data_IF_010915213242
#
_entry.id   IF_010915213242
#
_cell.length_a   1.000
_cell.length_b   1.000
_cell.length_c   1.000
_cell.angle_alpha   90.00
_cell.angle_beta   90.00
_cell.angle_gamma   90.00
#
_symmetry.space_group_name_H-M   'P 1'
#
loop_
_entity.id
_entity.type
_entity.pdbx_description
1 polymer ?
#
# COMPACT_ATOMS: atom_id res chain seq x y z
N UNK A 1 9.63 -1.75 7.10
CA UNK A 1 8.46 -2.20 7.04
C UNK A 1 8.35 -3.45 7.06
N UNK A 2 9.50 -4.30 6.33
CA UNK A 2 9.45 -5.31 5.70
C UNK A 2 9.90 -6.97 7.25
N UNK A 3 10.35 -6.15 8.29
CA UNK A 3 10.95 -6.73 9.48
C UNK A 3 10.14 -6.80 10.53
N UNK A 4 8.68 -5.58 10.44
CA UNK A 4 7.55 -5.65 11.40
C UNK A 4 6.19 -5.91 10.76
N UNK A 5 5.85 -6.88 10.00
CA UNK A 5 4.65 -7.02 9.52
C UNK A 5 4.63 -8.30 9.00
N UNK A 6 3.76 -9.52 8.65
CA UNK A 6 3.66 -10.63 8.50
C UNK A 6 2.69 -10.70 6.97
N UNK A 7 2.05 -9.67 6.75
CA UNK A 7 1.80 -9.20 5.46
C UNK A 7 1.74 -7.98 5.00
N UNK A 8 1.70 -7.59 3.29
CA UNK A 8 1.50 -6.53 2.54
C UNK A 8 0.68 -6.28 1.46
N UNK A 9 -0.34 -5.05 1.89
CA UNK A 9 -1.19 -5.20 1.04
C UNK A 9 -0.69 -3.57 0.34
N UNK A 10 -0.49 -3.58 -1.30
CA UNK A 10 -0.07 -2.80 -1.93
C UNK A 10 -1.23 -2.39 -3.02
N UNK A 11 -1.95 -0.97 -2.49
CA UNK A 11 -2.92 -0.53 -2.98
C UNK A 11 -2.51 0.40 -4.53
N UNK A 12 -3.14 -0.48 -5.24
CA UNK A 12 -2.74 -0.11 -6.86
C UNK A 12 -3.19 -0.90 -7.67
N UNK A 13 -3.38 -0.35 -9.21
CA UNK A 13 -3.43 -1.22 -10.37
C UNK A 13 -2.97 -2.30 -10.87
N UNK A 14 -3.05 -3.47 -11.26
CA UNK A 14 -2.28 -4.67 -11.64
C UNK A 14 -1.17 -4.27 -12.88
N UNK A 15 -1.69 -3.62 -13.72
CA UNK A 15 -0.77 -2.97 -14.51
C UNK A 15 -0.06 -1.48 -14.54
N UNK A 16 0.23 -1.34 -12.57
CA UNK A 16 0.97 -0.57 -12.50
C UNK A 16 2.38 -0.99 -12.18
N UNK A 17 3.14 -0.54 -12.57
CA UNK A 17 5.11 -1.47 -12.45
C UNK A 17 5.47 -1.15 -11.12
N UNK A 18 5.09 0.14 -11.04
CA UNK A 18 5.78 0.85 -9.45
C UNK A 18 4.66 0.06 -8.62
N UNK A 19 3.07 -0.35 -8.56
CA UNK A 19 2.76 -0.74 -7.72
C UNK A 19 3.11 -2.41 -7.65
N UNK A 20 3.64 -2.81 -8.88
CA UNK A 20 4.03 -4.61 -8.75
C UNK A 20 5.77 -4.26 -8.28
N UNK A 21 6.22 -3.17 -8.74
CA UNK A 21 7.85 -3.44 -7.71
C UNK A 21 7.59 -3.40 -6.22
N UNK A 22 6.79 -2.31 -5.68
CA UNK A 22 6.66 -2.74 -4.46
C UNK A 22 6.28 -3.83 -4.08
N UNK A 23 5.06 -4.64 -4.69
CA UNK A 23 4.83 -6.00 -3.86
C UNK A 23 6.41 -6.99 -4.27
N UNK A 24 6.31 -7.16 -5.37
CA UNK A 24 7.83 -7.73 -5.37
C UNK A 24 9.26 -7.99 -4.67
N UNK A 25 9.44 -6.25 -4.11
CA UNK A 25 10.06 -6.01 -3.03
C UNK A 25 9.71 -6.92 -1.45
N UNK A 26 8.20 -6.98 -1.11
CA UNK A 26 7.98 -6.90 -0.16
C UNK A 26 8.21 -8.96 -0.03
N UNK A 27 7.50 -9.40 -1.32
CA UNK A 27 7.73 -10.69 -1.63
C UNK A 27 9.20 -11.51 -1.21
N UNK A 28 10.04 -10.53 -2.03
CA UNK A 28 11.82 -10.95 -1.82
C UNK A 28 12.44 -10.65 -0.61
N UNK A 29 11.03 -10.05 0.64
CA UNK A 29 11.46 -10.38 1.80
C UNK A 29 11.32 -11.44 2.59
N UNK A 30 10.54 -11.84 2.20
CA UNK A 30 9.84 -13.72 2.64
C UNK A 30 8.70 -12.70 3.27
N UNK A 31 7.63 -11.81 2.85
CA UNK A 31 6.63 -11.15 3.36
C UNK A 31 5.19 -11.80 2.38
N UNK A 32 4.45 -12.32 2.77
CA UNK A 32 3.31 -12.55 1.92
C UNK A 32 2.68 -10.78 1.10
N UNK A 33 2.71 -10.84 -0.05
CA UNK A 33 2.16 -9.60 -0.35
C UNK A 33 1.24 -10.15 -1.71
N UNK A 34 0.09 -8.58 -1.25
CA UNK A 34 -0.76 -8.47 -2.50
C UNK A 34 -1.15 -7.31 -3.22
N UNK A 35 -1.34 -7.29 -4.34
CA UNK A 35 -1.43 -6.13 -4.83
C UNK A 35 -3.44 -6.26 -4.77
N UNK A 36 -3.77 -5.20 -4.42
CA UNK A 36 -5.17 -4.81 -4.67
C UNK A 36 -6.06 -3.59 -4.99
N UNK A 37 -6.95 -3.34 -5.58
CA UNK A 37 -7.21 -2.52 -6.45
C UNK A 37 -8.61 -1.31 -4.89
N UNK A 38 -8.77 -2.34 -4.53
CA UNK A 38 -9.67 -1.53 -3.20
C UNK A 38 -10.14 -2.70 -2.36
N UNK A 39 -10.96 -2.26 -1.44
CA UNK A 39 -11.56 -2.92 -0.11
C UNK A 39 -11.97 -4.40 -0.11
N UNK A 40 -12.63 -4.25 -1.50
CA UNK A 40 -13.20 -5.51 -1.88
C UNK A 40 -12.71 -6.73 -2.24
N UNK A 41 -11.29 -6.47 -2.89
CA UNK A 41 -10.55 -7.51 -3.05
C UNK A 41 -9.86 -7.69 -1.91
N UNK A 42 -9.87 -7.26 -0.60
CA UNK A 42 -9.16 -8.25 0.80
C UNK A 42 -10.18 -9.55 0.73
N UNK A 43 -9.14 -10.22 0.64
CA UNK A 43 -9.78 -12.30 0.74
C UNK A 43 -9.52 -12.23 2.87
N UNK A 44 -10.41 -12.47 3.46
CA UNK A 44 -10.25 -12.86 5.02
C UNK A 44 -9.66 -13.87 5.20
N UNK A 45 -8.82 -14.75 4.35
CA UNK A 45 -8.35 -15.88 4.27
C UNK A 45 -6.69 -15.23 4.25
N UNK A 46 -6.67 -14.19 3.80
CA UNK A 46 -5.30 -13.53 4.32
C UNK A 46 -4.41 -13.37 5.30
N UNK A 47 -5.76 -12.88 6.28
CA UNK A 47 -5.82 -11.69 7.67
C UNK A 47 -6.02 -13.05 8.55
N UNK A 48 -5.00 -13.38 9.08
CA UNK A 48 -5.48 -14.36 10.36
C UNK A 48 -5.01 -13.37 11.95
N UNK A 49 -5.86 -13.88 12.86
CA UNK A 49 -5.93 -13.65 14.03
C UNK A 49 -4.63 -12.97 14.72
N UNK A 50 -4.57 -11.77 14.85
CA UNK A 50 -2.97 -11.38 15.85
C UNK A 50 -2.33 -10.83 14.33
N UNK A 51 -2.28 -11.06 13.61
CA UNK A 51 -1.18 -10.60 11.94
C UNK A 51 -0.77 -9.11 11.85
N UNK A 52 0.42 -8.19 11.88
CA UNK A 52 0.30 -6.75 11.38
C UNK A 52 0.04 -6.70 10.33
N UNK A 53 -0.55 -5.75 9.33
CA UNK A 53 -0.66 -5.95 8.14
C UNK A 53 -0.11 -4.55 8.01
N UNK A 54 0.76 -4.61 6.70
CA UNK A 54 1.52 -3.65 6.40
C UNK A 54 0.64 -2.75 4.94
N UNK A 55 0.13 -1.84 5.37
CA UNK A 55 -0.71 -1.15 3.68
C UNK A 55 0.41 -0.43 3.16
N UNK A 56 0.48 -0.25 1.88
CA UNK A 56 1.16 0.74 1.08
C UNK A 56 0.44 1.42 -0.48
N UNK A 57 0.57 1.97 -0.90
CA UNK A 57 -0.27 2.43 -2.21
C UNK A 57 1.18 3.21 -2.80
N UNK A 58 0.89 3.00 -4.16
CA UNK A 58 1.73 3.36 -5.63
C UNK A 58 1.11 5.41 -5.95
N UNK A 59 2.18 5.36 -6.22
CA UNK A 59 2.28 7.29 -6.34
C UNK A 59 0.99 7.70 -6.99
N UNK A 60 -0.07 6.88 -7.76
CA UNK A 60 -1.13 7.36 -8.65
C UNK A 60 -2.31 6.51 -7.51
N UNK A 61 -2.35 6.35 -6.76
CA UNK A 61 -3.35 5.75 -5.73
C UNK A 61 -4.02 6.91 -5.04
N UNK A 62 -5.14 7.55 -4.65
CA UNK A 62 -5.50 8.43 -4.00
C UNK A 62 -5.73 7.86 -2.40
N UNK A 63 -5.14 9.42 -1.83
CA UNK A 63 -5.47 8.86 -0.17
C UNK A 63 -6.45 8.46 0.69
N UNK A 64 -7.97 8.48 0.03
CA UNK A 64 -9.39 8.01 0.43
C UNK A 64 -8.75 6.46 0.44
N UNK A 65 -8.55 5.87 -0.87
CA UNK A 65 -8.39 4.32 -0.78
C UNK A 65 -7.87 3.60 0.22
N UNK A 66 -6.60 4.47 0.47
CA UNK A 66 -5.94 3.97 1.53
C UNK A 66 -6.62 3.99 3.18
N UNK A 67 -7.09 5.05 3.07
CA UNK A 67 -8.07 4.89 4.28
C UNK A 67 -9.28 4.39 4.67
N UNK A 68 -10.01 4.05 2.93
CA UNK A 68 -10.77 2.76 2.96
C UNK A 68 -10.57 1.39 3.33
N UNK A 69 -9.38 0.98 2.50
CA UNK A 69 -8.43 -0.45 3.02
C UNK A 69 -8.18 -0.62 4.44
N UNK A 70 -7.89 0.74 5.14
CA UNK A 70 -7.16 0.56 6.12
C UNK A 70 -8.78 0.01 7.19
N UNK A 71 -9.45 0.69 6.78
CA UNK A 71 -11.15 0.60 7.57
C UNK A 71 -11.49 -0.71 7.30
N UNK A 72 -11.69 -1.08 6.17
CA UNK A 72 -11.92 -2.65 6.02
C UNK A 72 -11.63 -3.53 6.88
N UNK A 73 -9.73 -3.21 7.27
CA UNK A 73 -9.72 -4.25 8.21
C UNK A 73 -9.51 -4.51 9.77
N UNK A 74 -10.70 -3.36 9.94
CA UNK A 74 -10.62 -3.15 11.54
C UNK A 74 -9.94 -3.32 12.47
N UNK A 75 -8.65 -2.59 12.38
CA UNK A 75 -7.50 -2.68 12.64
C UNK A 75 -7.75 -2.00 14.65
N UNK A 76 -7.12 -2.84 15.23
CA UNK A 76 -7.00 -2.79 16.61
C UNK A 76 -5.79 -1.35 16.95
N UNK A 77 -5.08 -1.28 16.06
CA UNK A 77 -3.80 -0.24 16.53
C UNK A 77 -3.75 0.05 15.10
N UNK A 78 -3.04 1.39 14.58
CA UNK A 78 -2.95 2.06 13.44
C UNK A 78 -1.15 2.93 13.67
N UNK A 79 -0.80 2.34 12.85
CA UNK A 79 0.43 2.88 13.14
C UNK A 79 1.16 3.29 11.87
N UNK A 80 1.30 4.68 11.59
CA UNK A 80 2.19 5.47 10.62
C UNK A 80 3.54 4.78 10.54
N UNK A 81 4.02 4.71 9.76
CA UNK A 81 5.87 4.19 9.71
C UNK A 81 6.00 5.88 8.73
N UNK A 82 6.38 6.80 9.71
CA UNK A 82 7.23 7.82 8.09
C UNK A 82 8.01 7.00 7.40
N UNK A 83 8.05 7.60 5.97
CA UNK A 83 8.98 7.63 4.89
C UNK A 83 9.58 9.08 4.98
N UNK A 84 10.63 8.64 3.53
CA UNK A 84 11.69 9.70 3.65
C UNK A 84 10.45 10.62 3.09
N UNK A 85 10.75 12.11 3.15
CA UNK A 85 10.09 13.09 3.13
C UNK A 85 10.69 13.46 1.41
N UNK A 86 9.77 13.44 0.50
CA UNK A 86 10.11 13.55 -1.20
C UNK A 86 9.28 14.94 -1.23
N UNK A 87 9.86 16.28 -1.14
CA UNK A 87 9.79 17.13 -1.89
C UNK A 87 9.71 17.59 -3.09
N UNK A 88 9.37 17.12 -4.22
CA UNK A 88 9.51 17.31 -5.70
C UNK A 88 8.22 17.42 -6.25
N UNK A 89 8.21 18.83 -6.41
CA UNK A 89 7.01 19.45 -7.26
C UNK A 89 7.34 19.84 -8.83
N UNK A 90 6.43 19.01 -10.06
CA UNK A 90 6.49 19.42 -11.54
C UNK A 90 5.79 20.68 -11.80
N UNK A 91 6.18 21.95 -12.22
CA UNK A 91 5.63 23.12 -12.16
C UNK A 91 5.08 22.55 -13.90
N UNK A 92 3.74 23.07 -14.56
CA UNK A 92 2.98 22.72 -15.07
C UNK A 92 3.96 23.92 -16.21
N UNK A 93 4.42 23.34 -17.44
CA UNK A 93 4.91 24.83 -18.67
C UNK A 93 3.66 25.93 -18.74
N UNK A 94 4.57 26.71 -19.33
CA UNK A 94 3.79 28.32 -19.09
C UNK A 94 2.78 27.94 -20.61
N UNK A 95 2.63 27.01 -21.45
CA UNK A 95 2.32 27.14 -22.50
C UNK A 95 0.47 26.32 -21.96
N UNK A 96 0.51 25.60 -20.87
CA UNK A 96 -0.70 25.04 -20.76
C UNK A 96 -1.05 25.83 -19.50
N UNK A 97 -0.94 26.60 -18.75
CA UNK A 97 -1.51 27.51 -18.13
C UNK A 97 -2.88 28.38 -18.20
#
# INVERSE_FOLDING_TARGET
MSGKVDMVLVIGAQNSSNCNRLREVAESLGVDAYLINGPSEIHTEWIKPGYRVGVTSGASTPEILVDEVVKSLTPLKITVIPGVEENISFRLPEELR
#
